data_IF_605156345284
#
_entry.id   IF_605156345284
#
_cell.length_a   1.000
_cell.length_b   1.000
_cell.length_c   1.000
_cell.angle_alpha   90.00
_cell.angle_beta   90.00
_cell.angle_gamma   90.00
#
_symmetry.space_group_name_H-M   'P 1'
#
loop_
_entity.id
_entity.type
_entity.pdbx_description
1 polymer ?
#
# COMPACT_ATOMS: atom_id res chain seq x y z
N UNK A 1 13.50 -0.65 -63.75
CA UNK A 1 13.30 0.64 -63.24
C UNK A 1 12.70 1.02 -62.39
N UNK A 2 13.03 1.05 -61.05
CA UNK A 2 11.99 1.18 -60.03
C UNK A 2 12.20 2.14 -59.32
N UNK A 3 11.42 3.56 -59.93
CA UNK A 3 11.56 4.58 -58.77
C UNK A 3 10.85 5.06 -57.58
N UNK A 4 12.07 4.97 -56.65
CA UNK A 4 11.23 5.20 -55.27
C UNK A 4 11.25 7.12 -54.49
N UNK A 5 10.01 7.35 -54.28
CA UNK A 5 9.69 8.76 -53.73
C UNK A 5 10.45 8.98 -52.52
N UNK A 6 10.56 9.61 -52.54
CA UNK A 6 11.77 10.74 -51.57
C UNK A 6 10.68 11.22 -50.73
N UNK A 7 10.23 11.21 -49.77
CA UNK A 7 9.34 11.87 -48.60
C UNK A 7 9.95 12.75 -47.67
N UNK A 8 9.66 14.01 -47.81
CA UNK A 8 10.08 15.43 -47.21
C UNK A 8 10.03 14.66 -45.25
N UNK A 9 10.98 14.95 -45.19
CA UNK A 9 11.03 15.34 -43.26
C UNK A 9 10.63 15.81 -42.38
N UNK A 10 10.50 17.18 -42.93
CA UNK A 10 10.27 18.15 -42.21
C UNK A 10 8.41 18.45 -42.18
N UNK A 11 8.04 17.90 -41.28
CA UNK A 11 6.50 18.33 -40.74
C UNK A 11 6.64 19.79 -40.28
N UNK A 12 5.48 20.19 -40.77
CA UNK A 12 5.11 21.76 -39.79
C UNK A 12 5.09 21.74 -39.05
N UNK A 13 5.68 22.56 -38.01
CA UNK A 13 5.86 22.62 -36.73
C UNK A 13 4.68 23.38 -36.28
N UNK A 14 3.64 22.71 -35.65
CA UNK A 14 2.41 22.57 -34.98
C UNK A 14 2.62 23.68 -33.83
N UNK A 15 1.92 25.42 -33.74
CA UNK A 15 2.21 26.37 -33.11
C UNK A 15 1.84 25.48 -31.61
N UNK A 16 2.67 26.08 -30.55
CA UNK A 16 2.24 25.71 -29.11
C UNK A 16 0.72 26.31 -28.91
N UNK A 17 0.26 25.53 -28.16
CA UNK A 17 -1.11 26.27 -27.61
C UNK A 17 -0.72 27.51 -26.42
N UNK A 18 -1.59 28.77 -26.31
CA UNK A 18 -1.40 29.37 -26.06
C UNK A 18 -1.62 29.15 -24.18
N UNK A 19 -1.00 30.00 -23.22
CA UNK A 19 -0.90 29.62 -22.12
C UNK A 19 -2.48 30.42 -21.70
N UNK A 20 -3.14 29.28 -21.07
CA UNK A 20 -4.29 29.53 -20.10
C UNK A 20 -4.26 30.18 -18.40
N UNK A 21 -4.00 31.62 -18.29
CA UNK A 21 -4.23 32.01 -17.43
C UNK A 21 -5.48 31.87 -16.64
N UNK A 22 -5.50 30.83 -15.46
CA UNK A 22 -6.72 30.43 -14.69
C UNK A 22 -6.66 31.41 -13.35
N UNK A 23 -7.85 32.64 -13.49
CA UNK A 23 -7.65 33.54 -12.49
C UNK A 23 -8.48 32.42 -11.42
N UNK A 24 -8.19 31.75 -10.47
CA UNK A 24 -9.23 31.45 -9.53
C UNK A 24 -9.36 32.37 -8.41
N UNK A 25 -10.55 32.71 -8.99
CA UNK A 25 -11.79 33.77 -8.04
C UNK A 25 -11.64 33.08 -6.58
N UNK A 26 -11.02 33.82 -5.69
CA UNK A 26 -11.37 33.41 -4.48
C UNK A 26 -12.67 33.24 -3.87
N UNK A 27 -12.87 32.25 -3.58
CA UNK A 27 -14.59 31.68 -3.15
C UNK A 27 -13.72 31.31 -1.71
N UNK A 28 -14.70 32.41 -0.91
CA UNK A 28 -14.99 32.70 0.80
C UNK A 28 -15.06 31.36 0.99
N UNK A 29 -14.11 30.53 1.53
CA UNK A 29 -14.37 29.70 2.51
C UNK A 29 -14.91 30.28 4.34
N UNK A 30 -16.41 30.35 4.08
CA UNK A 30 -17.07 30.47 5.42
C UNK A 30 -16.82 29.04 6.21
N UNK A 31 -15.90 28.56 6.81
CA UNK A 31 -15.95 27.71 8.30
C UNK A 31 -17.20 27.73 8.82
N UNK A 32 -18.21 26.80 9.04
CA UNK A 32 -18.50 26.56 10.12
C UNK A 32 -18.00 26.43 11.38
N UNK A 33 -18.27 27.29 12.73
CA UNK A 33 -17.92 27.13 13.81
C UNK A 33 -18.23 25.53 13.98
N UNK A 34 -16.76 25.12 14.79
CA UNK A 34 -16.67 23.73 15.61
C UNK A 34 -17.38 24.04 16.81
N UNK A 35 -18.46 23.44 17.26
CA UNK A 35 -18.85 22.94 18.16
C UNK A 35 -17.93 22.10 19.27
N UNK A 36 -17.40 22.25 20.36
CA UNK A 36 -15.96 21.44 21.39
C UNK A 36 -17.30 20.70 21.89
N UNK A 37 -18.26 19.29 21.79
CA UNK A 37 -18.84 18.93 22.04
C UNK A 37 -18.74 17.10 22.20
N UNK A 38 -17.61 16.77 23.04
CA UNK A 38 -17.35 15.32 23.34
C UNK A 38 -16.62 15.19 24.83
N UNK A 39 -17.24 15.47 26.01
CA UNK A 39 -17.21 15.19 27.32
C UNK A 39 -16.20 13.42 27.44
N UNK A 40 -15.52 13.66 28.66
CA UNK A 40 -14.80 12.56 29.25
C UNK A 40 -14.91 11.27 28.45
N UNK A 41 -13.86 10.66 28.13
CA UNK A 41 -13.34 9.39 28.83
C UNK A 41 -11.51 9.15 29.54
N UNK A 42 -11.89 9.40 30.38
CA UNK A 42 -10.34 8.61 31.12
C UNK A 42 -9.88 7.40 30.94
N UNK A 43 -9.22 7.05 29.90
CA UNK A 43 -8.72 5.62 29.61
C UNK A 43 -7.42 5.86 30.81
N UNK A 44 -7.88 5.33 32.17
CA UNK A 44 -6.76 5.25 33.28
C UNK A 44 -5.91 4.21 32.15
N UNK A 45 -4.76 4.30 31.68
CA UNK A 45 -3.64 3.50 31.73
C UNK A 45 -2.75 3.11 32.49
N UNK A 46 -3.38 2.33 33.26
CA UNK A 46 -2.05 1.25 34.52
C UNK A 46 -1.10 0.99 33.67
N UNK A 47 -0.28 1.05 33.53
CA UNK A 47 1.14 0.41 33.17
C UNK A 47 1.41 -0.63 34.31
N UNK A 48 1.89 -1.67 33.82
CA UNK A 48 2.34 -2.47 34.98
C UNK A 48 3.80 -2.02 34.93
N UNK A 49 4.43 -1.77 35.85
CA UNK A 49 5.78 -1.89 36.06
C UNK A 49 6.15 -3.24 35.64
N UNK A 50 7.47 -3.68 34.39
CA UNK A 50 8.05 -4.41 34.32
C UNK A 50 9.06 -4.18 35.12
N UNK A 51 9.50 -4.92 35.87
CA UNK A 51 10.28 -5.13 37.31
C UNK A 51 11.44 -5.70 35.97
N UNK A 52 12.65 -4.59 36.53
CA UNK A 52 14.43 -4.82 36.87
C UNK A 52 14.72 -6.10 37.57
N UNK A 53 15.18 -6.94 36.22
CA UNK A 53 16.12 -8.08 36.57
C UNK A 53 17.59 -7.87 35.81
N UNK A 54 18.50 -7.29 36.25
CA UNK A 54 19.30 -7.79 36.16
C UNK A 54 20.17 -9.03 35.86
N UNK A 55 20.85 -8.79 34.89
CA UNK A 55 21.72 -10.97 34.90
C UNK A 55 23.04 -10.22 34.26
N UNK A 56 23.94 -9.68 34.99
CA UNK A 56 24.91 -9.47 34.73
C UNK A 56 25.84 -11.06 33.77
N UNK A 57 26.15 -11.10 32.59
CA UNK A 57 27.07 -11.99 32.32
C UNK A 57 27.86 -11.64 30.78
N UNK A 58 29.41 -11.28 30.69
CA UNK A 58 30.47 -11.83 29.81
C UNK A 58 30.10 -11.13 28.65
N UNK A 59 31.20 -10.58 28.47
CA UNK A 59 31.96 -9.62 27.15
C UNK A 59 32.43 -10.78 26.47
N UNK A 60 32.27 -11.11 25.20
CA UNK A 60 32.71 -12.22 23.81
C UNK A 60 32.86 -11.08 22.54
N UNK A 61 33.93 -10.24 22.39
CA UNK A 61 33.92 -9.97 21.04
C UNK A 61 34.13 -11.24 19.89
N UNK A 62 33.16 -11.60 19.00
CA UNK A 62 33.63 -12.57 18.31
C UNK A 62 33.33 -11.65 16.98
N UNK A 63 34.66 -11.79 16.54
CA UNK A 63 34.60 -10.80 15.23
C UNK A 63 33.97 -11.67 14.08
N UNK A 64 33.24 -11.74 13.34
CA UNK A 64 32.42 -12.17 12.36
C UNK A 64 33.17 -11.29 10.65
N UNK A 65 33.69 -12.34 10.08
CA UNK A 65 34.42 -11.97 9.08
C UNK A 65 33.17 -11.05 7.91
N UNK A 66 33.59 -10.06 6.96
CA UNK A 66 33.36 -9.05 6.61
C UNK A 66 32.72 -9.97 5.22
N UNK A 67 31.12 -9.34 5.35
CA UNK A 67 30.18 -9.46 4.43
C UNK A 67 30.65 -9.00 3.11
N UNK A 68 30.34 -10.18 2.05
CA UNK A 68 30.39 -10.39 0.33
C UNK A 68 29.51 -9.32 -0.11
N UNK A 69 30.05 -8.00 -0.71
CA UNK A 69 28.57 -7.16 -1.22
C UNK A 69 28.01 -8.30 -1.89
N UNK A 70 26.74 -8.29 -1.44
CA UNK A 70 25.57 -9.34 -2.26
C UNK A 70 24.84 -8.31 -3.16
N UNK A 71 25.18 -8.75 -4.41
CA UNK A 71 24.82 -8.03 -6.11
C UNK A 71 23.61 -7.95 -5.94
N UNK A 72 22.99 -6.81 -5.01
CA UNK A 72 21.58 -6.74 -5.35
C UNK A 72 21.11 -6.20 -6.97
N UNK A 73 20.56 -7.36 -7.68
CA UNK A 73 20.19 -7.12 -8.89
C UNK A 73 19.59 -6.38 -8.98
N UNK A 74 19.60 -4.82 -9.07
CA UNK A 74 18.82 -3.80 -9.56
C UNK A 74 18.04 -4.33 -10.89
N UNK A 75 16.62 -4.80 -10.39
CA UNK A 75 16.08 -4.68 -11.80
C UNK A 75 15.21 -3.05 -11.96
N UNK A 76 16.36 -2.82 -12.76
CA UNK A 76 16.12 -1.92 -13.65
C UNK A 76 15.05 -1.70 -14.56
N UNK A 77 14.07 -1.79 -14.29
CA UNK A 77 12.63 -1.38 -14.89
C UNK A 77 13.05 0.04 -15.46
N UNK A 78 13.64 0.29 -16.63
CA UNK A 78 13.60 0.96 -18.03
C UNK A 78 12.16 2.07 -17.51
N UNK A 79 13.02 3.36 -17.21
CA UNK A 79 12.82 4.68 -17.60
C UNK A 79 10.95 5.74 -17.63
N UNK A 80 10.32 4.70 -16.92
CA UNK A 80 9.42 5.31 -16.66
C UNK A 80 9.15 6.13 -15.49
N UNK A 81 8.21 7.28 -14.89
CA UNK A 81 7.93 7.79 -13.79
C UNK A 81 7.11 7.13 -13.12
N UNK A 82 7.90 5.88 -12.31
CA UNK A 82 8.02 4.86 -11.68
C UNK A 82 7.75 5.70 -9.77
N UNK A 83 7.03 5.54 -9.76
CA UNK A 83 6.21 6.02 -8.32
C UNK A 83 7.37 5.10 -6.92
N UNK A 84 9.08 4.78 -6.58
CA UNK A 84 9.60 4.08 -5.85
C UNK A 84 8.50 3.69 -4.32
N UNK A 85 9.16 2.46 -4.40
CA UNK A 85 8.11 1.62 -2.77
C UNK A 85 9.10 2.81 -1.76
N UNK A 86 8.41 3.29 -0.96
CA UNK A 86 9.08 4.09 0.34
C UNK A 86 10.17 3.13 1.29
N UNK A 87 11.31 3.49 1.40
CA UNK A 87 12.23 2.27 1.73
C UNK A 87 12.00 2.53 3.45
N UNK A 88 11.92 1.59 3.96
CA UNK A 88 11.61 1.23 5.05
C UNK A 88 9.98 1.54 5.63
N UNK A 89 9.23 1.55 4.43
CA UNK A 89 7.90 1.44 5.03
C UNK A 89 7.49 -0.13 5.26
N UNK A 90 7.74 -0.53 6.83
CA UNK A 90 6.79 -1.77 7.16
C UNK A 90 5.16 -1.50 6.09
N UNK A 91 4.70 -2.63 5.76
CA UNK A 91 3.37 -2.44 4.97
C UNK A 91 2.24 -1.90 5.96
N UNK A 92 1.90 -0.61 6.05
CA UNK A 92 1.13 -0.01 6.67
C UNK A 92 0.35 1.11 6.15
N UNK A 93 -0.76 1.09 5.89
CA UNK A 93 -1.39 1.31 5.47
C UNK A 93 -1.55 2.60 4.75
N UNK A 94 -0.76 3.31 6.32
CA UNK A 94 -0.40 4.86 6.08
C UNK A 94 0.54 5.40 4.21
N UNK A 95 1.23 4.31 3.84
CA UNK A 95 2.01 4.34 3.07
C UNK A 95 1.11 4.60 1.76
N UNK A 96 -0.28 4.51 1.98
CA UNK A 96 -0.82 4.85 0.89
C UNK A 96 -1.88 6.17 0.71
N UNK A 97 -0.93 6.88 1.81
CA UNK A 97 -1.68 8.35 1.86
C UNK A 97 -1.63 9.36 0.79
N UNK A 98 -0.55 8.73 -0.30
CA UNK A 98 -0.40 9.34 -1.89
C UNK A 98 -1.81 9.25 -2.83
N UNK A 99 -2.58 8.52 -2.92
CA UNK A 99 -3.66 7.62 -3.48
C UNK A 99 -4.55 8.55 -3.16
N UNK A 100 -5.72 9.01 -3.75
CA UNK A 100 -6.56 10.04 -3.83
C UNK A 100 -7.64 9.39 -2.86
N UNK A 101 -8.68 10.16 -2.36
CA UNK A 101 -9.39 8.98 -0.97
C UNK A 101 -10.02 7.59 -2.07
N UNK A 102 -11.23 8.75 -3.20
CA UNK A 102 -11.85 8.23 -4.03
C UNK A 102 -11.46 6.37 -4.52
N UNK A 103 -10.49 7.20 -5.18
CA UNK A 103 -9.52 5.72 -6.26
C UNK A 103 -9.30 4.44 -5.17
N UNK A 104 -8.81 5.47 -3.70
CA UNK A 104 -8.32 3.92 -2.59
C UNK A 104 -9.67 3.27 -2.04
N UNK A 105 -11.06 3.98 -1.91
CA UNK A 105 -11.79 3.21 -1.77
C UNK A 105 -12.40 2.29 -2.69
N UNK A 106 -12.10 2.79 -4.06
CA UNK A 106 -12.86 2.03 -5.18
C UNK A 106 -11.71 0.85 -5.05
N UNK A 107 -10.52 0.95 -5.45
CA UNK A 107 -9.83 -0.46 -5.16
C UNK A 107 -9.48 -1.14 -3.74
N UNK A 108 -9.98 -0.56 -2.84
CA UNK A 108 -10.29 -1.42 -1.44
C UNK A 108 -11.64 -2.41 -1.98
N UNK A 109 -12.54 -1.91 -1.89
CA UNK A 109 -13.85 -2.47 -2.18
C UNK A 109 -13.59 -3.87 -3.05
N UNK A 110 -12.98 -2.99 -4.38
CA UNK A 110 -12.44 -4.41 -5.55
C UNK A 110 -11.68 -5.61 -4.93
N UNK A 111 -10.63 -5.19 -4.32
CA UNK A 111 -9.70 -6.18 -3.79
C UNK A 111 -10.60 -6.65 -3.17
N UNK A 112 -11.15 -6.50 -1.97
CA UNK A 112 -12.42 -7.18 -1.35
C UNK A 112 -13.28 -8.37 -1.92
N UNK A 113 -13.66 -7.60 -2.69
CA UNK A 113 -14.51 -8.81 -4.04
C UNK A 113 -14.06 -9.36 -4.67
N UNK A 114 -12.60 -9.65 -4.84
CA UNK A 114 -12.17 -10.79 -5.63
C UNK A 114 -11.65 -11.24 -4.33
N UNK A 115 -10.72 -10.71 -3.42
CA UNK A 115 -10.45 -11.49 -2.11
C UNK A 115 -11.35 -12.77 -1.63
N UNK A 116 -12.42 -12.12 -1.55
CA UNK A 116 -13.89 -13.27 -1.62
C UNK A 116 -14.30 -14.18 -2.17
N UNK A 117 -13.86 -13.87 -3.49
CA UNK A 117 -14.12 -14.89 -4.35
C UNK A 117 -13.21 -16.10 -4.88
N UNK A 118 -11.93 -15.83 -4.17
CA UNK A 118 -10.76 -16.15 -5.24
C UNK A 118 -9.78 -16.84 -3.88
N UNK A 119 -9.88 -16.27 -2.37
CA UNK A 119 -8.57 -16.79 -1.86
C UNK A 119 -9.11 -16.90 -0.74
N UNK A 120 -8.64 -17.44 0.14
CA UNK A 120 -8.74 -18.46 1.54
C UNK A 120 -8.52 -16.78 2.67
N UNK A 121 -9.81 -16.52 3.20
CA UNK A 121 -9.56 -15.43 4.26
C UNK A 121 -9.32 -15.55 5.25
N UNK A 122 -9.10 -16.94 5.47
CA UNK A 122 -8.33 -17.37 7.31
C UNK A 122 -6.70 -17.95 6.93
N UNK A 123 -6.24 -18.03 5.77
CA UNK A 123 -4.95 -18.13 5.88
C UNK A 123 -4.19 -16.86 5.71
N UNK A 124 -3.27 -16.80 6.16
CA UNK A 124 -1.99 -15.68 5.97
C UNK A 124 -1.70 -15.27 4.59
N UNK A 125 -1.02 -14.38 4.17
CA UNK A 125 -0.93 -13.83 2.85
C UNK A 125 -0.07 -14.87 2.07
N UNK A 126 1.33 -15.21 2.51
CA UNK A 126 2.36 -16.33 2.33
C UNK A 126 1.96 -17.97 2.30
N UNK A 127 0.25 -18.04 2.73
CA UNK A 127 -0.12 -19.31 2.26
C UNK A 127 -0.87 -19.76 1.36
N UNK A 128 -1.27 -18.04 0.50
CA UNK A 128 -2.23 -18.48 -0.39
C UNK A 128 -1.71 -19.04 -1.84
N UNK A 129 -3.05 -19.49 -2.07
CA UNK A 129 -2.33 -19.77 -3.49
C UNK A 129 -1.90 -18.33 -4.44
N UNK A 130 -0.54 -19.32 -4.95
CA UNK A 130 0.37 -17.85 -5.93
C UNK A 130 -0.43 -17.80 -7.02
N UNK A 131 -1.20 -18.58 -7.43
CA UNK A 131 -1.87 -18.51 -9.06
C UNK A 131 -3.22 -17.96 -8.88
N UNK A 132 -3.61 -18.10 -7.80
CA UNK A 132 -5.11 -17.31 -7.41
C UNK A 132 -4.77 -15.76 -7.06
N UNK A 133 -3.29 -15.00 -6.54
CA UNK A 133 -2.87 -14.01 -6.25
C UNK A 133 -2.29 -13.33 -7.47
N UNK A 134 -1.90 -13.92 -8.40
CA UNK A 134 -1.33 -13.36 -9.78
C UNK A 134 -2.53 -13.10 -10.70
N UNK A 135 -3.78 -14.18 -10.50
CA UNK A 135 -5.21 -13.66 -11.00
C UNK A 135 -5.68 -12.89 -10.64
N UNK A 136 -5.82 -12.03 -9.57
CA UNK A 136 -6.46 -10.80 -8.48
C UNK A 136 -5.96 -10.25 -9.06
N UNK A 137 -4.44 -9.99 -8.80
CA UNK A 137 -3.32 -8.94 -9.63
C UNK A 137 -3.59 -8.49 -10.81
N UNK A 138 -3.75 -9.39 -11.77
CA UNK A 138 -4.16 -9.50 -13.09
C UNK A 138 -5.21 -8.65 -13.95
N UNK A 139 -6.50 -8.66 -12.81
CA UNK A 139 -7.63 -8.30 -13.18
C UNK A 139 -7.68 -7.12 -12.39
N UNK A 140 -7.04 -6.60 -11.13
CA UNK A 140 -7.20 -5.40 -10.61
C UNK A 140 -5.84 -4.56 -11.59
N UNK A 141 -4.88 -4.92 -11.93
CA UNK A 141 -3.72 -4.14 -13.27
C UNK A 141 -4.75 -3.81 -14.36
N UNK A 142 -5.38 -4.44 -14.76
CA UNK A 142 -6.48 -4.41 -15.85
C UNK A 142 -7.63 -2.98 -15.59
N UNK A 143 -7.98 -2.84 -14.46
CA UNK A 143 -9.27 -2.22 -14.08
C UNK A 143 -8.44 -0.73 -13.53
N UNK A 144 -7.58 -0.82 -12.93
CA UNK A 144 -6.70 0.16 -12.30
C UNK A 144 -5.42 0.47 -13.13
N UNK A 145 -5.78 0.65 -14.14
CA UNK A 145 -4.26 1.32 -14.77
C UNK A 145 -3.35 2.16 -14.57
N UNK A 146 -3.50 3.32 -12.97
CA UNK A 146 -2.74 3.96 -12.93
C UNK A 146 -1.77 3.19 -11.96
N UNK A 147 -2.38 2.00 -11.32
CA UNK A 147 -1.42 1.12 -10.83
C UNK A 147 0.15 0.55 -10.92
N UNK A 148 0.24 0.67 -12.43
CA UNK A 148 1.16 0.21 -13.22
C UNK A 148 2.12 1.84 -13.35
N UNK A 149 1.97 2.44 -12.64
CA UNK A 149 3.06 3.93 -12.35
C UNK A 149 3.59 3.92 -10.77
N UNK A 150 2.92 2.55 -9.78
CA UNK A 150 3.75 2.08 -8.61
C UNK A 150 4.67 0.91 -9.02
N UNK A 151 5.41 0.74 -8.20
CA UNK A 151 6.90 0.10 -8.61
C UNK A 151 6.06 -1.17 -7.55
N UNK A 152 6.38 -2.28 -8.32
CA UNK A 152 5.44 -4.02 -7.96
C UNK A 152 4.09 -3.78 -8.18
N UNK A 153 3.49 -2.75 -8.31
CA UNK A 153 2.27 -2.15 -7.87
C UNK A 153 1.67 -2.51 -5.75
N UNK A 154 2.88 -2.20 -5.55
CA UNK A 154 3.20 -2.08 -4.14
C UNK A 154 1.89 -1.59 -3.54
N UNK A 155 0.87 -0.68 -3.75
CA UNK A 155 -0.57 -1.11 -2.97
C UNK A 155 -1.77 -1.85 -3.15
N UNK A 156 -1.89 -2.46 -4.28
CA UNK A 156 -2.52 -3.55 -4.09
C UNK A 156 -1.99 -4.98 -3.26
N UNK A 157 -0.45 -4.79 -2.65
CA UNK A 157 0.02 -6.19 -2.06
C UNK A 157 -0.52 -5.82 -0.83
N UNK A 158 -0.03 -4.29 0.12
CA UNK A 158 -0.67 -3.51 0.69
C UNK A 158 -2.22 -4.05 1.10
N UNK A 159 -3.20 -3.03 0.40
CA UNK A 159 -4.36 -3.47 0.72
C UNK A 159 -4.68 -4.95 0.57
N UNK A 160 -4.26 -5.85 -0.17
CA UNK A 160 -4.96 -7.57 0.23
C UNK A 160 -3.96 -8.16 1.40
N UNK A 161 -2.66 -7.75 1.99
CA UNK A 161 -1.95 -8.63 3.56
C UNK A 161 -2.92 -7.81 4.11
N UNK A 162 -3.59 -6.31 4.82
CA UNK A 162 -4.18 -6.01 5.20
C UNK A 162 -5.66 -6.46 5.29
N UNK A 163 -5.76 -6.81 4.48
CA UNK A 163 -7.30 -7.28 4.33
C UNK A 163 -7.18 -8.69 4.69
N UNK A 164 -6.50 -9.80 4.67
CA UNK A 164 -6.28 -10.70 5.02
C UNK A 164 -5.88 -10.36 6.69
N UNK A 165 -5.16 -9.90 7.00
CA UNK A 165 -4.76 -10.08 8.45
C UNK A 165 -6.02 -9.28 9.13
N UNK A 166 -6.82 -8.50 8.71
CA UNK A 166 -8.10 -7.88 9.44
C UNK A 166 -8.93 -9.38 9.22
N UNK A 167 -8.74 -9.76 8.49
CA UNK A 167 -9.92 -11.02 8.61
C UNK A 167 -9.74 -11.94 9.31
N UNK A 168 -8.34 -12.25 9.58
CA UNK A 168 -7.82 -13.40 10.46
C UNK A 168 -8.15 -13.38 11.76
N UNK A 169 -7.66 -11.64 12.15
CA UNK A 169 -7.73 -11.56 13.21
C UNK A 169 -9.11 -11.30 13.96
N UNK A 170 -10.36 -10.95 13.10
CA UNK A 170 -11.48 -11.06 13.44
C UNK A 170 -12.14 -12.10 14.03
N UNK A 171 -11.63 -13.30 12.88
CA UNK A 171 -11.52 -14.63 13.18
C UNK A 171 -11.40 -15.27 14.31
N UNK A 172 -10.36 -15.01 15.12
CA UNK A 172 -9.82 -15.29 16.20
C UNK A 172 -10.61 -14.62 17.65
N UNK A 173 -11.34 -13.36 17.02
CA UNK A 173 -11.47 -12.86 18.16
C UNK A 173 -13.25 -13.68 18.43
N UNK A 174 -13.71 -13.99 17.21
CA UNK A 174 -15.28 -14.52 17.23
C UNK A 174 -14.84 -16.20 17.72
N UNK A 175 -13.68 -16.68 17.93
CA UNK A 175 -13.48 -18.22 18.35
C UNK A 175 -13.08 -18.12 19.93
N UNK A 176 -12.26 -16.71 20.43
CA UNK A 176 -12.58 -16.39 21.89
C UNK A 176 -14.02 -16.33 22.66
N UNK A 177 -14.69 -15.39 21.77
CA UNK A 177 -15.93 -14.76 22.07
C UNK A 177 -16.75 -16.29 22.48
N UNK A 178 -16.48 -17.55 21.44
CA UNK A 178 -17.38 -18.62 21.59
C UNK A 178 -16.90 -19.21 22.70
N UNK A 179 -15.99 -19.37 23.01
CA UNK A 179 -15.02 -20.21 24.01
C UNK A 179 -15.29 -19.52 25.24
N UNK A 180 -15.50 -18.21 25.29
CA UNK A 180 -15.65 -17.66 27.09
C UNK A 180 -17.56 -17.55 27.15
N UNK A 181 -18.38 -17.73 26.29
CA UNK A 181 -19.71 -17.61 25.98
C UNK A 181 -20.14 -19.17 26.69
N UNK A 182 -19.02 -20.72 26.08
CA UNK A 182 -19.88 -21.77 26.29
C UNK A 182 -18.61 -22.31 28.12
N UNK A 183 -18.09 -21.10 28.72
CA UNK A 183 -17.40 -21.36 30.16
C UNK A 183 -18.60 -20.89 30.99
N UNK A 184 -19.15 -20.12 30.65
CA UNK A 184 -20.31 -19.30 31.35
C UNK A 184 -21.52 -20.01 31.98
#
# INVERSE_FOLDING_TARGET
>A
MISVPTASPFHPISTPPPPVVLLLAMTDLIMPASTPLLMHSKLRFSSPLTSDSGSDDSTTPTATPAALPSSSLGSSTSGGNVIPRPTGAQLRVKSCDIIPKDLREALRKRVKALASQRLDLTAPYSKQDKEALRLVESIISTEFSWLLNYQDQWPLQVFLTALLKYKKSRAEVTKMKKVTEALA
#
